data_IF_703126093830
#
_entry.id   IF_703126093830
#
_cell.length_a   1.000
_cell.length_b   1.000
_cell.length_c   1.000
_cell.angle_alpha   90.00
_cell.angle_beta   90.00
_cell.angle_gamma   90.00
#
_symmetry.space_group_name_H-M   'P 1'
#
loop_
_entity.id
_entity.type
_entity.pdbx_description
1 polymer ?
#
# COMPACT_ATOMS: atom_id res chain seq x y z
N UNK A 1 -29.59 -9.44 17.34
CA UNK A 1 -29.22 -9.95 16.07
C UNK A 1 -28.01 -9.01 15.60
N UNK A 2 -28.11 -7.77 15.60
CA UNK A 2 -27.44 -6.31 15.29
C UNK A 2 -26.06 -6.12 16.08
N UNK A 3 -26.67 -6.45 17.44
CA UNK A 3 -25.61 -6.02 18.55
C UNK A 3 -24.47 -7.48 18.25
N UNK A 4 -24.91 -8.49 17.99
CA UNK A 4 -24.15 -9.52 18.40
C UNK A 4 -22.71 -9.53 16.89
N UNK A 5 -23.54 -9.04 16.12
CA UNK A 5 -23.21 -8.48 14.61
C UNK A 5 -21.69 -7.50 14.42
N UNK A 6 -22.08 -6.48 15.29
CA UNK A 6 -21.27 -5.58 15.36
C UNK A 6 -20.18 -5.91 16.55
N UNK A 7 -20.07 -6.82 17.73
CA UNK A 7 -19.47 -7.77 18.84
C UNK A 7 -18.51 -8.25 17.39
N UNK A 8 -19.32 -9.53 16.44
CA UNK A 8 -18.10 -9.90 16.03
C UNK A 8 -17.15 -9.65 15.07
N UNK A 9 -17.78 -8.13 14.13
CA UNK A 9 -17.12 -7.30 13.51
C UNK A 9 -15.97 -6.76 14.14
N UNK A 10 -16.30 -6.13 15.21
CA UNK A 10 -14.92 -5.29 16.66
C UNK A 10 -13.62 -6.31 16.56
N UNK A 11 -14.16 -7.76 17.25
CA UNK A 11 -13.21 -9.23 17.45
C UNK A 11 -12.41 -8.92 15.72
N UNK A 12 -12.95 -9.08 14.72
CA UNK A 12 -12.12 -10.03 13.48
C UNK A 12 -11.34 -8.34 13.37
N UNK A 13 -11.81 -7.24 13.57
CA UNK A 13 -11.06 -6.07 13.36
C UNK A 13 -9.62 -6.66 14.67
N UNK A 14 -9.92 -6.70 15.47
CA UNK A 14 -8.96 -6.44 16.55
C UNK A 14 -7.50 -7.60 15.97
N UNK A 15 -8.17 -8.79 15.85
CA UNK A 15 -7.51 -9.74 15.17
C UNK A 15 -6.57 -9.69 14.04
N UNK A 16 -7.05 -8.59 12.92
CA UNK A 16 -6.25 -8.53 12.26
C UNK A 16 -5.44 -7.17 12.45
N UNK A 17 -5.81 -5.90 13.01
CA UNK A 17 -4.87 -5.50 13.45
C UNK A 17 -3.53 -5.98 14.21
N UNK A 18 -3.84 -7.34 15.06
CA UNK A 18 -2.43 -8.26 16.21
C UNK A 18 -1.64 -8.43 14.95
N UNK A 19 -2.02 -9.19 13.79
CA UNK A 19 -1.96 -10.25 12.85
C UNK A 19 -1.00 -9.11 12.31
N UNK A 20 -1.24 -8.00 11.85
CA UNK A 20 -0.54 -7.20 11.13
C UNK A 20 1.32 -6.41 11.73
N UNK A 21 0.53 -6.53 13.16
CA UNK A 21 1.50 -5.78 14.06
C UNK A 21 2.63 -6.83 13.93
N UNK A 22 2.01 -7.96 14.25
CA UNK A 22 2.57 -9.18 13.95
C UNK A 22 3.66 -9.45 12.74
N UNK A 23 3.11 -8.87 11.66
CA UNK A 23 3.69 -9.40 10.39
C UNK A 23 4.94 -7.92 10.41
N UNK A 24 4.59 -6.99 10.80
CA UNK A 24 5.63 -6.00 10.95
C UNK A 24 6.53 -6.03 12.02
N UNK A 25 6.08 -6.30 12.97
CA UNK A 25 7.66 -6.73 13.76
C UNK A 25 8.79 -7.79 13.79
N UNK A 26 8.12 -9.22 12.85
CA UNK A 26 8.75 -9.73 12.04
C UNK A 26 9.86 -9.32 10.85
N UNK A 27 9.01 -8.37 10.15
CA UNK A 27 9.82 -7.83 8.77
C UNK A 27 10.73 -7.09 9.27
N UNK A 28 10.68 -5.95 10.84
CA UNK A 28 11.37 -5.55 11.18
C UNK A 28 12.82 -6.62 11.90
N UNK A 29 12.53 -7.11 13.01
CA UNK A 29 13.16 -7.98 13.38
C UNK A 29 14.02 -9.44 12.69
N UNK A 30 13.31 -9.95 12.62
CA UNK A 30 13.62 -11.52 11.60
C UNK A 30 14.31 -11.17 10.24
N UNK A 31 15.27 -12.08 9.82
CA UNK A 31 16.42 -11.87 8.59
C UNK A 31 15.76 -13.41 8.12
N UNK A 32 15.19 -13.52 6.96
CA UNK A 32 14.88 -14.96 6.20
C UNK A 32 15.83 -15.28 5.40
N UNK A 33 16.03 -16.55 5.68
CA UNK A 33 17.62 -16.80 4.87
C UNK A 33 17.98 -16.82 3.76
N UNK A 34 16.45 -16.87 3.01
CA UNK A 34 16.46 -16.36 1.25
C UNK A 34 16.41 -15.36 1.37
N UNK A 35 16.75 -14.28 1.52
CA UNK A 35 17.01 -13.35 1.87
C UNK A 35 18.33 -12.64 2.17
N UNK A 36 19.16 -13.46 2.03
CA UNK A 36 20.67 -13.44 2.57
C UNK A 36 21.38 -13.08 1.16
N UNK A 37 21.36 -11.90 0.49
CA UNK A 37 21.98 -11.52 -0.82
C UNK A 37 22.29 -10.04 0.01
N UNK A 38 23.89 -9.62 -0.39
CA UNK A 38 24.15 -8.36 0.12
C UNK A 38 23.44 -6.95 -0.96
N UNK A 39 23.27 -7.75 -1.86
CA UNK A 39 22.31 -6.03 -2.28
C UNK A 39 20.66 -5.86 -1.70
N UNK A 40 20.25 -6.97 -0.59
CA UNK A 40 19.90 -6.39 -0.36
C UNK A 40 19.55 -6.34 1.11
N UNK A 41 20.66 -6.31 1.59
CA UNK A 41 21.50 -5.77 3.25
C UNK A 41 20.78 -4.65 3.46
N UNK A 42 20.96 -3.87 3.13
CA UNK A 42 20.12 -2.22 3.22
C UNK A 42 18.96 -2.23 4.03
N UNK A 43 17.64 -3.14 2.84
CA UNK A 43 16.78 -3.33 2.90
C UNK A 43 15.73 -4.15 4.36
N UNK A 44 16.63 -4.84 4.77
CA UNK A 44 16.52 -6.02 5.84
C UNK A 44 16.26 -4.66 6.88
N UNK A 45 14.97 -5.76 7.74
CA UNK A 45 14.54 -4.62 8.53
C UNK A 45 13.27 -2.99 8.28
N UNK A 46 13.45 -2.41 6.97
CA UNK A 46 13.36 -1.23 6.44
C UNK A 46 12.10 -1.60 5.66
N UNK A 47 11.99 -2.72 5.17
CA UNK A 47 10.74 -2.98 4.16
C UNK A 47 10.32 -4.67 4.14
N UNK A 48 8.85 -4.25 4.01
CA UNK A 48 8.25 -5.87 4.25
C UNK A 48 9.01 -6.94 3.98
N UNK A 49 9.02 -8.08 4.19
CA UNK A 49 9.52 -9.49 3.71
C UNK A 49 9.17 -9.95 2.74
N UNK A 50 7.31 -9.42 2.32
CA UNK A 50 7.01 -9.66 0.95
C UNK A 50 7.56 -8.99 -0.20
N UNK A 51 7.80 -7.55 0.17
CA UNK A 51 8.67 -7.13 -0.83
C UNK A 51 10.43 -7.21 -0.97
N UNK A 52 10.69 -8.00 -0.01
CA UNK A 52 11.90 -8.93 -0.33
C UNK A 52 11.73 -10.14 -0.97
N UNK A 53 10.34 -10.81 -0.67
CA UNK A 53 10.58 -11.95 -1.32
C UNK A 53 10.12 -11.72 -3.09
N UNK A 54 9.39 -10.76 -3.45
CA UNK A 54 9.41 -10.42 -4.97
C UNK A 54 10.78 -9.71 -5.38
N UNK A 55 11.49 -8.96 -5.14
CA UNK A 55 13.11 -8.69 -5.44
C UNK A 55 13.70 -9.77 -5.61
N UNK A 56 13.48 -10.96 -4.51
CA UNK A 56 14.26 -12.07 -4.87
C UNK A 56 13.84 -12.85 -5.61
N UNK A 57 12.42 -12.72 -6.23
CA UNK A 57 11.92 -13.63 -7.16
C UNK A 57 12.58 -12.92 -8.61
N UNK A 58 12.55 -11.60 -7.90
CA UNK A 58 13.12 -10.74 -9.59
C UNK A 58 14.54 -11.21 -9.76
N UNK A 59 15.37 -11.11 -8.98
CA UNK A 59 16.90 -11.38 -9.03
C UNK A 59 17.08 -12.47 -9.44
N UNK A 60 16.33 -13.76 -9.05
CA UNK A 60 16.44 -15.16 -9.76
C UNK A 60 16.13 -15.09 -11.12
N UNK A 61 15.34 -14.42 -12.05
CA UNK A 61 14.81 -14.16 -13.30
C UNK A 61 15.91 -13.83 -13.99
N UNK A 62 16.78 -12.97 -13.45
CA UNK A 62 18.32 -12.08 -14.41
C UNK A 62 18.71 -12.88 -15.39
N UNK A 63 19.48 -14.59 -14.70
CA UNK A 63 19.83 -15.36 -15.77
C UNK A 63 19.12 -15.80 -16.91
N UNK A 64 18.23 -16.31 -16.56
CA UNK A 64 16.88 -16.42 -17.57
C UNK A 64 16.75 -15.58 -18.51
N UNK A 65 16.41 -14.35 -18.29
CA UNK A 65 16.33 -13.24 -19.04
C UNK A 65 17.44 -13.61 -20.10
N UNK A 66 18.62 -12.97 -19.67
CA UNK A 66 20.05 -12.75 -20.16
C UNK A 66 20.26 -14.15 -21.00
N UNK A 67 20.13 -15.62 -20.81
CA UNK A 67 20.56 -16.56 -21.25
C UNK A 67 18.81 -16.64 -22.49
N UNK A 68 17.84 -15.79 -22.18
CA UNK A 68 16.87 -16.33 -23.45
C UNK A 68 16.95 -15.04 -24.32
N UNK A 69 17.95 -13.82 -24.28
CA UNK A 69 17.52 -12.65 -24.85
C UNK A 69 16.14 -12.25 -24.23
N UNK A 70 15.77 -12.04 -23.38
CA UNK A 70 14.00 -11.51 -23.23
C UNK A 70 14.29 -10.63 -22.11
N UNK A 71 13.04 -9.52 -22.40
CA UNK A 71 13.23 -8.66 -21.72
C UNK A 71 11.73 -8.85 -20.11
N UNK A 72 12.39 -8.29 -19.22
CA UNK A 72 11.96 -8.89 -18.07
C UNK A 72 10.33 -7.65 -17.49
N UNK A 73 9.75 -7.19 -18.70
CA UNK A 73 7.93 -6.25 -18.51
C UNK A 73 7.87 -5.11 -18.27
N UNK A 74 9.19 -5.22 -16.95
CA UNK A 74 9.60 -3.67 -15.54
C UNK A 74 7.74 -3.78 -15.29
N UNK A 75 6.88 -4.97 -15.15
CA UNK A 75 5.55 -4.63 -14.31
C UNK A 75 5.93 -4.50 -12.74
N UNK A 76 6.62 -5.21 -12.19
CA UNK A 76 6.36 -4.88 -10.60
C UNK A 76 7.22 -3.28 -10.72
N UNK A 77 7.97 -2.96 -11.34
CA UNK A 77 8.28 -1.22 -11.18
C UNK A 77 7.17 -0.73 -11.56
N UNK A 78 6.36 0.02 -12.56
CA UNK A 78 5.34 0.32 -13.09
C UNK A 78 4.19 0.15 -12.43
N UNK A 79 4.02 -0.77 -11.08
CA UNK A 79 2.47 -1.16 -10.89
C UNK A 79 2.98 -1.10 -9.61
N UNK A 80 3.69 -1.57 -8.86
CA UNK A 80 3.38 -1.98 -7.62
C UNK A 80 5.14 -0.73 -7.07
N UNK A 81 5.80 -0.60 -7.75
CA UNK A 81 7.36 0.34 -6.94
C UNK A 81 7.88 -0.31 -6.56
N UNK A 82 8.25 -0.85 -6.91
CA UNK A 82 9.31 -2.42 -6.88
C UNK A 82 10.34 -2.59 -7.78
N UNK A 83 11.46 -2.69 -7.61
CA UNK A 83 12.47 -2.95 -8.99
C UNK A 83 12.76 -4.15 -9.32
N UNK A 84 11.98 -4.18 -10.99
CA UNK A 84 12.50 -5.39 -11.98
C UNK A 84 13.97 -5.96 -11.69
N UNK A 85 13.58 -7.17 -12.05
CA UNK A 85 15.07 -7.84 -12.66
C UNK A 85 15.98 -7.01 -14.05
N UNK A 86 15.60 -6.45 -14.30
CA UNK A 86 16.06 -4.87 -14.85
C UNK A 86 16.94 -3.70 -14.34
N UNK A 87 16.63 -3.62 -13.24
CA UNK A 87 17.17 -2.68 -12.46
C UNK A 87 18.12 -3.18 -11.27
N UNK A 88 17.55 -4.29 -11.40
CA UNK A 88 18.87 -5.34 -10.13
C UNK A 88 19.96 -5.86 -10.91
N UNK A 89 19.79 -5.58 -11.90
CA UNK A 89 20.79 -6.38 -12.72
C UNK A 89 22.78 -5.53 -12.76
N UNK A 90 22.44 -4.59 -11.82
CA UNK A 90 24.21 -3.89 -11.85
C UNK A 90 24.57 -4.29 -10.39
N UNK A 91 23.93 -5.46 -9.38
CA UNK A 91 24.35 -5.81 -8.25
C UNK A 91 24.62 -4.71 -6.93
N UNK A 92 24.31 -3.68 -7.87
CA UNK A 92 24.64 -2.72 -6.67
C UNK A 92 23.12 -2.76 -5.06
N UNK A 93 24.03 -2.48 -4.18
CA UNK A 93 23.05 -2.36 -2.86
C UNK A 93 22.04 -1.54 -3.18
N UNK A 94 20.77 -1.99 -2.80
CA UNK A 94 19.38 -1.15 -3.06
C UNK A 94 19.47 -0.60 -1.69
N UNK A 95 18.93 0.87 -2.00
CA UNK A 95 18.25 1.78 -0.54
C UNK A 95 17.50 2.02 -0.65
N UNK A 96 16.29 1.99 0.74
CA UNK A 96 14.83 2.06 1.01
C UNK A 96 14.34 3.44 -0.08
N UNK A 97 15.12 4.43 -0.24
CA UNK A 97 14.48 5.30 -0.94
C UNK A 97 14.20 4.82 -2.13
N UNK A 98 14.83 3.69 -3.05
CA UNK A 98 14.78 3.38 -4.33
C UNK A 98 13.27 2.66 -4.24
N UNK A 99 12.58 1.98 -3.13
CA UNK A 99 11.45 1.38 -2.56
C UNK A 99 10.58 2.10 -2.41
N UNK A 100 9.12 2.06 -2.72
CA UNK A 100 7.99 2.25 -2.96
C UNK A 100 7.41 2.41 -1.31
N UNK A 101 7.03 3.69 -0.18
CA UNK A 101 6.66 3.86 0.94
C UNK A 101 5.65 3.22 0.98
N UNK A 102 4.85 2.22 0.41
CA UNK A 102 3.77 1.22 0.61
C UNK A 102 4.49 0.38 1.22
N UNK A 103 5.76 -0.40 0.65
CA UNK A 103 6.56 -1.42 1.55
C UNK A 103 7.07 -1.29 2.61
N UNK A 104 7.65 -0.15 2.22
CA UNK A 104 8.28 0.71 3.83
C UNK A 104 7.26 0.65 5.03
N UNK A 105 6.51 1.27 4.87
CA UNK A 105 5.11 1.27 6.07
C UNK A 105 5.30 0.11 6.93
N UNK A 106 6.23 -0.59 7.98
CA UNK A 106 6.06 -1.05 9.05
C UNK A 106 5.71 -1.56 10.40
N UNK A 107 4.88 0.13 10.21
CA UNK A 107 3.90 0.02 11.47
C UNK A 107 2.68 0.51 11.16
N UNK A 108 1.58 0.89 12.11
CA UNK A 108 0.38 0.85 11.96
C UNK A 108 -0.32 2.05 12.13
N UNK A 109 0.98 2.89 12.66
CA UNK A 109 0.65 4.09 13.58
C UNK A 109 -0.18 5.05 13.11
N UNK A 110 -1.27 5.56 13.61
CA UNK A 110 -2.35 6.45 12.76
C UNK A 110 -1.33 7.86 12.89
N UNK A 111 -0.42 7.97 13.86
CA UNK A 111 -0.03 9.36 13.67
C UNK A 111 1.16 9.30 12.58
N UNK A 112 1.53 8.57 11.90
CA UNK A 112 2.56 8.42 10.58
C UNK A 112 1.61 8.14 8.94
N UNK A 113 0.61 8.18 9.11
CA UNK A 113 -0.98 8.20 8.68
C UNK A 113 -1.17 9.51 7.76
N UNK A 114 -0.31 10.47 8.80
CA UNK A 114 -0.49 11.82 8.55
C UNK A 114 0.58 12.98 8.06
N UNK A 115 0.88 12.04 6.40
CA UNK A 115 1.80 12.94 5.80
C UNK A 115 0.42 13.81 5.23
N UNK A 116 -0.89 13.56 5.04
CA UNK A 116 -2.26 14.12 4.54
C UNK A 116 -2.85 15.19 6.18
N UNK A 117 -1.96 15.02 7.15
CA UNK A 117 -2.60 15.57 8.26
C UNK A 117 -2.54 17.02 8.06
N UNK A 118 -3.39 17.64 7.15
CA UNK A 118 -4.23 19.16 7.34
C UNK A 118 -5.14 19.06 6.53
N UNK A 119 -6.10 17.95 6.52
CA UNK A 119 -6.52 18.07 5.18
C UNK A 119 -8.34 17.75 6.25
N UNK A 120 -8.22 19.35 6.69
CA UNK A 120 -9.63 20.05 7.16
C UNK A 120 -10.94 19.26 6.98
N UNK A 121 -11.60 18.21 7.28
CA UNK A 121 -12.60 17.48 6.81
C UNK A 121 -13.91 18.34 6.65
N UNK A 122 -13.95 19.88 7.54
CA UNK A 122 -15.72 20.69 7.49
C UNK A 122 -14.81 21.28 6.35
N UNK A 123 -13.30 22.01 5.76
CA UNK A 123 -12.78 22.22 4.39
C UNK A 123 -12.86 21.95 3.54
N UNK A 124 -12.90 20.65 3.07
CA UNK A 124 -13.01 20.11 2.51
C UNK A 124 -14.47 19.71 1.62
N UNK A 125 -15.30 19.36 2.63
CA UNK A 125 -17.18 19.38 3.13
C UNK A 125 -17.98 20.58 2.21
N UNK A 126 -17.00 22.15 3.00
CA UNK A 126 -17.52 23.04 2.28
C UNK A 126 -16.64 23.11 0.99
N UNK A 127 -16.21 23.20 0.49
CA UNK A 127 -15.59 23.51 -0.78
C UNK A 127 -16.76 22.07 -1.61
N UNK A 128 -17.00 20.81 -1.46
CA UNK A 128 -17.83 19.97 -2.03
C UNK A 128 -19.32 20.86 -1.84
N UNK A 129 -19.87 21.40 -1.03
CA UNK A 129 -21.17 21.69 -1.14
C UNK A 129 -20.80 23.33 -1.94
N UNK A 130 -20.04 24.20 -1.83
CA UNK A 130 -20.07 25.55 -2.80
C UNK A 130 -19.48 24.95 -4.43
N UNK A 131 -19.20 24.00 -4.21
CA UNK A 131 -18.83 23.25 -6.20
C UNK A 131 -20.36 22.56 -6.47
N UNK A 132 -20.90 22.62 -5.46
CA UNK A 132 -22.83 21.81 -5.79
C UNK A 132 -23.44 23.30 -6.04
N UNK A 133 -23.52 24.46 -5.17
CA UNK A 133 -24.01 25.87 -5.09
C UNK A 133 -23.61 26.14 -6.34
N UNK A 134 -22.62 26.23 -7.19
CA UNK A 134 -22.14 27.05 -8.24
C UNK A 134 -22.43 26.45 -9.48
N UNK A 135 -23.42 25.61 -9.26
CA UNK A 135 -23.99 24.33 -11.12
C UNK A 135 -25.48 24.79 -10.89
N UNK A 136 -25.39 24.59 -12.29
CA UNK A 136 -27.07 25.02 -13.07
C UNK A 136 -27.77 23.93 -11.92
N UNK A 137 -29.30 24.35 -11.52
CA UNK A 137 -30.14 23.58 -10.98
C UNK A 137 -30.38 22.15 -11.38
N UNK A 138 -30.69 22.04 -12.24
CA UNK A 138 -30.78 20.36 -12.89
C UNK A 138 -29.33 19.87 -13.12
N UNK A 139 -28.03 20.29 -12.78
CA UNK A 139 -26.66 19.55 -12.34
C UNK A 139 -26.99 19.27 -11.03
N UNK A 140 -27.19 20.41 -10.06
CA UNK A 140 -27.69 20.23 -8.47
C UNK A 140 -28.39 18.89 -8.39
N UNK A 141 -29.32 18.68 -8.89
CA UNK A 141 -30.53 17.47 -8.15
C UNK A 141 -29.54 16.25 -8.82
N UNK A 142 -29.16 16.49 -9.98
CA UNK A 142 -28.80 15.39 -10.43
C UNK A 142 -27.33 14.37 -9.57
N UNK A 143 -26.41 15.63 -9.13
CA UNK A 143 -25.52 15.64 -8.28
C UNK A 143 -25.80 15.05 -6.75
N UNK A 144 -27.01 15.74 -5.74
CA UNK A 144 -27.27 15.15 -4.77
C UNK A 144 -27.96 13.84 -5.22
N UNK A 145 -28.36 13.50 -6.14
CA UNK A 145 -29.30 12.13 -5.92
C UNK A 145 -28.02 10.90 -6.42
N UNK A 146 -26.66 11.32 -7.09
CA UNK A 146 -25.63 10.49 -6.43
C UNK A 146 -24.85 10.27 -5.47
N UNK A 147 -25.00 11.46 -4.91
CA UNK A 147 -24.41 11.49 -3.81
C UNK A 147 -25.06 11.03 -3.06
N UNK A 148 -26.31 11.14 -2.49
CA UNK A 148 -27.71 10.44 -1.69
C UNK A 148 -27.78 8.67 -2.22
N UNK A 149 -27.43 8.33 -3.23
CA UNK A 149 -27.40 7.09 -3.42
C UNK A 149 -26.08 6.44 -2.90
N UNK A 150 -25.04 7.17 -3.30
CA UNK A 150 -23.21 6.79 -2.27
C UNK A 150 -23.28 6.73 -1.10
N UNK A 151 -24.37 7.20 -0.57
CA UNK A 151 -24.04 7.71 0.94
C UNK A 151 -24.77 6.02 1.44
N UNK A 152 -26.01 6.17 0.85
CA UNK A 152 -27.32 4.80 0.87
C UNK A 152 -26.46 3.64 1.17
N UNK A 153 -26.09 3.51 -0.20
CA UNK A 153 -25.22 2.02 -0.14
C UNK A 153 -24.13 1.55 1.35
N UNK A 154 -23.63 2.78 2.18
CA UNK A 154 -23.06 2.71 3.55
C UNK A 154 -23.56 1.71 4.25
N UNK A 155 -24.90 1.90 4.49
CA UNK A 155 -26.01 1.75 5.42
C UNK A 155 -26.66 0.07 5.61
N UNK A 156 -26.47 -0.72 4.47
CA UNK A 156 -26.67 -2.01 4.00
C UNK A 156 -25.84 -3.17 4.42
#
# INVERSE_FOLDING_TARGET
>A
MLDSIVGDVIQIVKWQEESIKESFERSIIFHMAHHNDDQFELLKGNVSHVALDLLVGEKAKIQMLITSNSSCGCHLFMTRGLLCACRLSNNAKITPDEIDVFWRKLNLNPSLLNEDKNVDIDVQMDRVIQHIKNQPNPVKKSMMSKVLSAVSHLNQ
#
